data_IF_114568081370
#
_entry.id   IF_114568081370
#
_cell.length_a   1.000
_cell.length_b   1.000
_cell.length_c   1.000
_cell.angle_alpha   90.00
_cell.angle_beta   90.00
_cell.angle_gamma   90.00
#
_symmetry.space_group_name_H-M   'P 1'
#
loop_
_entity.id
_entity.type
_entity.pdbx_description
1 polymer ?
#
# COMPACT_ATOMS: atom_id res chain seq x y z
N UNK A 1 -10.17 -6.96 -16.72
CA UNK A 1 -10.09 -6.12 -17.93
C UNK A 1 -9.62 -4.99 -17.92
N UNK A 2 -9.08 -4.09 -16.90
CA UNK A 2 -8.03 -3.29 -16.80
C UNK A 2 -6.47 -3.70 -16.84
N UNK A 3 -6.21 -4.94 -16.27
CA UNK A 3 -4.68 -5.73 -16.77
C UNK A 3 -4.79 -5.53 -18.11
N UNK A 4 -5.68 -6.53 -18.78
CA UNK A 4 -5.58 -6.49 -20.03
C UNK A 4 -5.31 -5.88 -20.95
N UNK A 5 -6.04 -4.58 -20.97
CA UNK A 5 -6.03 -3.23 -21.67
C UNK A 5 -4.60 -2.75 -21.64
N UNK A 6 -3.91 -2.80 -20.42
CA UNK A 6 -2.65 -2.23 -19.88
C UNK A 6 -1.34 -2.84 -20.62
N UNK A 7 -1.48 -4.29 -20.68
CA UNK A 7 -0.62 -4.96 -21.05
C UNK A 7 -0.62 -5.17 -23.22
N UNK A 8 -1.94 -5.23 -23.21
CA UNK A 8 -2.09 -5.43 -24.91
C UNK A 8 -2.12 -3.85 -25.53
N UNK A 9 -2.15 -2.78 -24.94
CA UNK A 9 -2.39 -1.48 -25.42
C UNK A 9 -1.35 -0.63 -24.82
N UNK A 10 -0.26 -0.89 -24.02
CA UNK A 10 0.53 -0.27 -23.38
C UNK A 10 -0.06 0.95 -22.70
N UNK A 11 -0.98 1.12 -22.60
CA UNK A 11 -2.13 2.41 -21.59
C UNK A 11 -1.39 2.70 -20.48
N UNK A 12 -0.38 3.63 -20.45
CA UNK A 12 -0.37 4.42 -18.91
C UNK A 12 -2.35 4.60 -18.27
N UNK A 13 -1.95 3.92 -16.17
CA UNK A 13 -3.18 3.88 -16.01
C UNK A 13 -3.09 4.08 -14.69
N UNK A 14 -3.92 5.07 -14.09
CA UNK A 14 -4.28 5.19 -12.46
C UNK A 14 -5.57 4.79 -12.03
N UNK A 15 -4.99 3.92 -11.28
CA UNK A 15 -6.56 3.36 -10.50
C UNK A 15 -6.57 3.05 -8.76
N UNK A 16 -7.31 4.15 -8.58
CA UNK A 16 -7.86 4.70 -7.04
C UNK A 16 -8.98 3.53 -6.68
N UNK A 17 -8.70 2.91 -5.31
CA UNK A 17 -9.72 1.72 -5.16
C UNK A 17 -9.44 1.83 -3.30
N UNK A 18 -10.20 1.52 -2.85
CA UNK A 18 -10.73 1.50 -1.05
C UNK A 18 -9.83 0.33 -0.92
N UNK A 19 -10.01 -1.01 -1.46
CA UNK A 19 -9.66 -2.07 -1.43
C UNK A 19 -8.05 -2.13 -1.89
N UNK A 20 -7.01 -1.77 -1.00
CA UNK A 20 -5.75 -1.92 -1.32
C UNK A 20 -5.20 -3.45 -2.12
N UNK A 21 -5.51 -4.02 -1.70
CA UNK A 21 -5.51 -5.84 -2.17
C UNK A 21 -5.80 -6.02 -3.50
N UNK A 22 -6.52 -5.43 -4.00
CA UNK A 22 -7.17 -5.29 -5.63
C UNK A 22 -6.68 -4.41 -6.27
N UNK A 23 -6.39 -3.40 -5.91
CA UNK A 23 -5.52 -2.07 -6.29
C UNK A 23 -4.49 -2.88 -6.63
N UNK A 24 -3.33 -4.20 -5.69
CA UNK A 24 -1.91 -4.14 -5.77
C UNK A 24 -2.16 -5.24 -6.97
N UNK A 25 -2.77 -5.58 -7.10
CA UNK A 25 -3.45 -7.31 -7.73
C UNK A 25 -3.01 -7.14 -9.74
N UNK A 26 -3.30 -5.43 -9.57
CA UNK A 26 -3.54 -4.98 -11.13
C UNK A 26 -2.05 -4.16 -11.15
N UNK A 27 -1.08 -3.68 -10.21
CA UNK A 27 0.04 -2.49 -10.42
C UNK A 27 0.90 -2.52 -10.64
N UNK A 28 1.76 -1.97 -10.92
CA UNK A 28 3.36 -2.14 -10.62
C UNK A 28 3.84 -1.37 -9.95
N UNK A 29 2.94 -0.52 -9.84
CA UNK A 29 3.16 0.81 -8.52
C UNK A 29 1.93 0.75 -7.80
N UNK A 30 2.52 1.22 -6.47
CA UNK A 30 1.42 1.55 -5.19
C UNK A 30 1.78 2.86 -4.93
N UNK A 31 0.77 3.90 -3.98
CA UNK A 31 0.74 4.82 -3.20
C UNK A 31 -0.21 4.34 -2.43
N UNK A 32 -0.24 4.40 -1.05
CA UNK A 32 -1.10 4.23 0.22
C UNK A 32 -1.42 6.10 0.54
N UNK A 33 -2.27 6.26 0.53
CA UNK A 33 -3.37 7.63 1.27
C UNK A 33 -3.78 7.66 2.61
N UNK A 34 -3.70 8.63 3.60
CA UNK A 34 -4.71 8.66 4.48
C UNK A 34 -4.95 9.90 4.94
N UNK A 35 -5.97 10.36 4.88
CA UNK A 35 -6.10 11.81 5.23
C UNK A 35 -5.43 12.56 4.38
N UNK A 36 -5.53 12.62 3.44
CA UNK A 36 -5.16 13.24 1.89
C UNK A 36 -3.63 13.60 2.21
N UNK A 37 -2.47 12.65 2.74
CA UNK A 37 -1.42 12.71 2.79
C UNK A 37 -0.57 11.21 2.34
N UNK A 38 0.29 10.76 1.59
CA UNK A 38 0.73 9.68 0.94
C UNK A 38 1.46 8.81 2.11
N UNK A 39 1.12 8.00 3.07
CA UNK A 39 1.72 7.45 3.73
C UNK A 39 3.12 6.34 3.41
N UNK A 40 2.60 6.19 2.59
CA UNK A 40 3.91 5.26 1.61
C UNK A 40 3.51 4.33 0.30
N UNK A 41 4.33 4.28 0.01
CA UNK A 41 4.43 4.21 -1.52
C UNK A 41 5.84 3.21 -2.21
N UNK A 42 5.64 2.46 -3.44
CA UNK A 42 6.92 1.79 -3.87
C UNK A 42 6.21 0.68 -5.24
N UNK A 43 7.13 -0.37 -5.06
CA UNK A 43 6.92 -0.92 -6.00
C UNK A 43 5.91 -1.96 -5.66
N UNK A 44 4.83 -2.84 -6.43
CA UNK A 44 3.76 -3.50 -5.49
C UNK A 44 4.31 -4.50 -4.53
N UNK A 45 5.38 -5.39 -5.59
CA UNK A 45 5.93 -6.46 -4.79
C UNK A 45 6.74 -6.35 -3.74
N UNK A 46 7.13 -4.90 -3.48
CA UNK A 46 7.80 -4.83 -2.03
C UNK A 46 6.62 -4.39 -0.89
N UNK A 47 5.68 -3.48 -1.60
CA UNK A 47 4.78 -3.12 -0.80
C UNK A 47 3.65 -4.16 -0.08
N UNK A 48 3.57 -5.56 -0.89
CA UNK A 48 3.18 -6.80 -0.70
C UNK A 48 3.79 -7.90 0.12
N UNK A 49 5.55 -7.47 0.67
CA UNK A 49 6.14 -7.98 1.58
C UNK A 49 6.65 -7.05 3.51
N UNK A 50 5.89 -5.73 2.78
CA UNK A 50 6.16 -5.18 3.81
C UNK A 50 5.11 -5.81 4.86
N UNK A 51 5.67 -6.09 6.38
CA UNK A 51 4.97 -6.09 7.10
C UNK A 51 3.83 -5.24 7.76
N UNK A 52 4.37 -4.12 7.75
CA UNK A 52 3.13 -2.87 8.13
C UNK A 52 2.04 -2.83 7.10
N UNK A 53 2.62 -2.88 5.84
CA UNK A 53 1.11 -2.75 4.80
C UNK A 53 0.23 -3.61 4.68
N UNK A 54 0.93 -5.17 5.19
CA UNK A 54 0.00 -6.22 4.93
C UNK A 54 -0.91 -6.52 6.40
N UNK A 55 -0.54 -5.82 7.75
CA UNK A 55 -1.27 -5.63 8.44
C UNK A 55 -2.74 -4.80 8.35
N UNK A 56 -1.91 -3.52 8.27
CA UNK A 56 -3.00 -2.17 8.16
C UNK A 56 -3.61 -1.87 6.73
N UNK A 57 -3.31 -2.24 5.93
CA UNK A 57 -4.13 -2.45 4.49
C UNK A 57 -4.49 -3.73 3.96
N UNK A 58 -3.88 -4.66 4.41
CA UNK A 58 -3.87 -5.17 3.35
C UNK A 58 -5.29 -7.04 4.31
N UNK A 59 -5.01 -6.50 5.76
CA UNK A 59 -6.26 -7.68 6.34
C UNK A 59 -5.18 -9.06 6.81
N UNK A 60 -3.95 -8.91 6.38
CA UNK A 60 -3.34 -9.72 6.49
C UNK A 60 -2.37 -9.92 7.82
N UNK A 61 -2.90 -10.29 9.13
CA UNK A 61 -2.50 -11.00 10.18
C UNK A 61 -3.38 -10.18 11.63
N UNK A 62 -4.41 -10.00 11.08
CA UNK A 62 -5.62 -9.81 12.36
C UNK A 62 -6.41 -10.57 13.21
N UNK A 63 -5.47 -11.94 13.22
CA UNK A 63 -5.97 -13.12 13.71
C UNK A 63 -5.80 -12.95 15.26
N UNK A 64 -5.14 -11.83 16.09
CA UNK A 64 -4.57 -11.28 17.07
C UNK A 64 -4.25 -9.77 17.57
N UNK A 65 -4.84 -9.25 16.42
CA UNK A 65 -4.37 -7.83 16.53
C UNK A 65 -5.72 -6.89 17.00
N UNK A 66 -5.51 -7.01 18.13
CA UNK A 66 -6.87 -6.38 19.49
C UNK A 66 -6.47 -4.65 18.83
N UNK A 67 -6.40 -3.85 18.65
CA UNK A 67 -6.37 -2.46 18.82
C UNK A 67 -5.37 -1.60 18.65
N UNK A 68 -4.12 -2.04 18.19
CA UNK A 68 -2.79 -1.30 18.07
C UNK A 68 -2.80 -0.72 16.61
N UNK A 69 -4.17 0.52 16.40
CA UNK A 69 -4.04 1.15 15.66
C UNK A 69 -2.69 2.12 15.21
N UNK A 70 -2.72 2.66 13.73
CA UNK A 70 -1.95 3.22 13.02
C UNK A 70 -1.03 4.23 13.34
N UNK A 71 -0.92 4.34 15.18
CA UNK A 71 -0.18 5.58 15.35
C UNK A 71 1.59 4.62 15.42
N UNK A 72 1.86 3.70 15.40
CA UNK A 72 2.77 2.75 15.26
C UNK A 72 3.19 3.21 14.08
N UNK A 73 3.20 3.18 13.10
CA UNK A 73 3.58 3.47 11.61
C UNK A 73 3.97 5.03 11.23
N UNK A 74 3.77 5.65 11.94
CA UNK A 74 3.58 7.13 11.78
C UNK A 74 4.80 7.96 12.44
N UNK A 75 5.10 7.00 13.63
CA UNK A 75 6.54 6.86 14.76
C UNK A 75 7.77 6.50 13.71
N UNK A 76 7.47 5.71 12.68
CA UNK A 76 8.30 4.56 12.18
C UNK A 76 9.08 5.43 11.13
N UNK A 77 8.41 6.18 10.27
CA UNK A 77 8.41 7.02 9.01
C UNK A 77 9.30 8.51 9.78
N UNK A 78 8.78 8.80 10.90
CA UNK A 78 9.21 9.59 11.08
C UNK A 78 10.74 10.00 11.85
N UNK A 79 10.81 8.75 12.24
CA UNK A 79 11.99 8.49 12.81
C UNK A 79 13.14 8.18 11.89
N UNK A 80 13.23 7.45 10.88
CA UNK A 80 14.11 7.67 9.63
C UNK A 80 14.26 8.79 8.84
N UNK A 81 13.65 9.71 8.86
CA UNK A 81 13.58 11.21 8.63
C UNK A 81 14.88 11.77 9.19
N UNK A 82 15.58 11.53 10.31
CA UNK A 82 16.19 12.36 11.00
C UNK A 82 17.62 11.17 11.16
N UNK A 83 17.29 10.40 10.38
CA UNK A 83 18.73 9.56 10.96
C UNK A 83 19.00 9.64 9.28
N UNK A 84 19.40 10.74 8.65
CA UNK A 84 19.47 10.72 7.11
C UNK A 84 20.53 12.16 7.22
#
# INVERSE_FOLDING_TARGET
>A
IIARINREQGVSMLLVEQNAAVAFAVSTYGYIMESGRIVTDGPTAQLLRDQDVREFYLGVGAANAETKGFRGIKHYKRRKRWLS
#
